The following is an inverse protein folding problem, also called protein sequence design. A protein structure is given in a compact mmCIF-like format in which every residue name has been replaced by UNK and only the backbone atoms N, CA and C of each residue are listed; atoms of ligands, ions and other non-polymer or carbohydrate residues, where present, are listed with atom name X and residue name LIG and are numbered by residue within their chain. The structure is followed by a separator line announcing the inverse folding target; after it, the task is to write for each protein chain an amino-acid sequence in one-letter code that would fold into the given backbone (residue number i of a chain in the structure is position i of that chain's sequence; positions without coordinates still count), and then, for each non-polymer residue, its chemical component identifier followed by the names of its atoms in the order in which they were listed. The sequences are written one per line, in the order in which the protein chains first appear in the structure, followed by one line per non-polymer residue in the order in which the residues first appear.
data_IF_288771786868
#
_entry.id   IF_288771786868
#
_cell.length_a   1.000
_cell.length_b   1.000
_cell.length_c   1.000
_cell.angle_alpha   90.00
_cell.angle_beta   90.00
_cell.angle_gamma   90.00
#
_symmetry.space_group_name_H-M   'P 1'
#
loop_
_entity.id
_entity.type
_entity.pdbx_description
1 polymer ?
#
# COMPACT_ATOMS: atom_id res chain seq x y z
N UNK A 1 57.88 13.42 20.57
CA UNK A 1 56.91 13.60 20.95
C UNK A 1 55.74 13.67 19.65
N UNK A 2 55.85 12.20 18.51
CA UNK A 2 54.82 12.34 17.56
C UNK A 2 53.68 11.49 17.49
N UNK A 3 52.64 12.78 16.95
CA UNK A 3 51.30 12.14 16.50
C UNK A 3 51.37 11.04 15.55
N UNK A 4 50.51 10.40 15.87
CA UNK A 4 49.93 9.31 14.92
C UNK A 4 48.26 9.06 15.12
N UNK A 5 47.63 9.89 14.27
CA UNK A 5 46.36 9.88 13.91
C UNK A 5 46.03 9.18 12.55
N UNK A 6 45.68 7.34 12.62
CA UNK A 6 45.02 6.63 11.43
C UNK A 6 43.94 6.14 12.20
N UNK A 7 42.67 6.42 11.22
CA UNK A 7 41.54 6.35 11.04
C UNK A 7 41.64 4.95 10.38
N UNK A 8 41.53 3.77 10.41
CA UNK A 8 40.67 2.85 9.51
C UNK A 8 39.29 2.91 9.52
N UNK A 9 38.60 3.16 8.49
CA UNK A 9 37.75 2.51 8.61
C UNK A 9 37.19 1.23 8.58
N UNK A 10 36.69 -0.02 9.52
CA UNK A 10 36.52 -0.69 10.09
C UNK A 10 35.13 -1.37 8.75
N UNK A 11 35.82 -2.01 8.29
CA UNK A 11 34.65 -2.58 6.92
C UNK A 11 33.95 -3.58 7.56
N UNK A 12 32.40 -3.06 7.65
CA UNK A 12 31.42 -3.50 8.11
C UNK A 12 31.57 -4.95 7.12
N UNK A 13 32.33 -6.34 7.50
CA UNK A 13 32.07 -7.46 7.46
C UNK A 13 30.60 -8.09 7.38
N UNK A 14 30.22 -8.34 5.96
CA UNK A 14 28.92 -8.79 5.53
C UNK A 14 28.44 -9.72 6.95
N UNK A 15 27.68 -9.58 7.92
CA UNK A 15 26.78 -11.05 8.72
C UNK A 15 25.94 -11.56 7.80
N UNK A 16 26.67 -12.74 7.40
CA UNK A 16 25.61 -13.93 6.30
C UNK A 16 24.56 -14.49 7.54
N UNK A 17 23.49 -13.98 6.93
CA UNK A 17 22.77 -14.21 7.87
C UNK A 17 22.59 -16.07 7.76
N UNK A 18 22.82 -16.95 8.30
CA UNK A 18 22.76 -18.07 7.88
C UNK A 18 21.46 -18.58 8.62
N UNK A 19 21.13 -19.33 7.47
CA UNK A 19 19.10 -19.45 7.73
C UNK A 19 19.35 -20.67 8.81
N UNK A 20 18.69 -20.25 10.06
CA UNK A 20 18.81 -21.31 11.27
C UNK A 20 17.55 -21.74 11.26
N UNK A 21 17.27 -23.42 10.50
CA UNK A 21 16.14 -23.87 10.72
C UNK A 21 16.24 -24.58 12.00
N UNK A 22 15.16 -24.03 12.52
CA UNK A 22 15.19 -25.41 14.09
C UNK A 22 15.06 -26.33 13.42
N UNK A 23 15.50 -27.26 14.03
CA UNK A 23 15.39 -29.00 14.17
C UNK A 23 14.46 -29.29 14.70
N UNK A 24 13.20 -29.11 15.15
CA UNK A 24 12.42 -29.60 15.99
C UNK A 24 12.01 -31.14 15.77
N UNK A 25 12.97 -32.20 16.78
CA UNK A 25 12.67 -33.46 16.64
C UNK A 25 11.33 -34.21 17.22
N UNK A 26 9.84 -33.74 16.61
CA UNK A 26 8.84 -34.44 17.29
C UNK A 26 8.74 -35.68 16.40
N UNK A 27 8.47 -36.73 16.88
CA UNK A 27 8.47 -37.64 16.24
C UNK A 27 6.86 -37.40 15.90
N UNK A 28 6.31 -37.85 14.49
CA UNK A 28 4.99 -37.55 14.09
C UNK A 28 4.63 -38.74 13.23
N UNK A 29 3.45 -39.01 13.19
CA UNK A 29 3.39 -40.48 12.98
C UNK A 29 2.88 -40.66 10.94
N UNK A 30 3.12 -41.27 10.44
CA UNK A 30 3.07 -40.65 8.54
C UNK A 30 1.66 -41.05 7.78
N UNK A 31 1.36 -39.42 8.24
CA UNK A 31 0.10 -39.21 7.75
C UNK A 31 0.23 -37.49 6.89
N UNK A 32 1.08 -37.73 5.55
CA UNK A 32 0.56 -36.43 4.67
C UNK A 32 0.78 -35.01 5.43
N UNK A 33 2.08 -34.67 5.91
CA UNK A 33 2.36 -33.78 6.03
C UNK A 33 2.80 -33.19 4.42
N UNK A 34 1.71 -32.33 3.89
CA UNK A 34 2.20 -30.97 2.74
C UNK A 34 2.80 -30.47 3.49
N UNK A 35 3.96 -29.87 3.36
CA UNK A 35 4.25 -28.75 3.74
C UNK A 35 3.62 -27.57 2.79
N UNK A 36 2.81 -26.59 3.78
CA UNK A 36 2.24 -25.97 3.18
C UNK A 36 3.27 -24.81 3.25
N UNK A 37 3.97 -24.59 2.10
CA UNK A 37 5.10 -23.54 1.93
C UNK A 37 4.50 -22.52 2.16
N UNK A 38 4.83 -22.27 3.12
CA UNK A 38 4.27 -20.81 3.77
C UNK A 38 4.73 -19.53 2.45
N UNK A 39 3.33 -19.35 1.87
CA UNK A 39 3.71 -18.08 0.95
C UNK A 39 4.05 -16.84 1.81
N UNK A 40 5.16 -16.58 2.24
CA UNK A 40 5.58 -15.55 3.01
C UNK A 40 4.84 -14.56 2.76
N UNK A 41 3.71 -13.66 3.05
CA UNK A 41 3.62 -12.28 2.14
C UNK A 41 4.46 -11.14 2.36
N UNK A 42 4.16 -10.03 1.23
CA UNK A 42 5.15 -8.71 1.00
C UNK A 42 5.58 -8.48 2.36
N UNK A 43 6.83 -8.57 3.12
CA UNK A 43 7.36 -7.45 4.08
C UNK A 43 7.94 -6.29 3.75
N UNK A 44 7.75 -5.30 4.35
CA UNK A 44 8.77 -4.16 4.26
C UNK A 44 10.12 -4.76 3.95
N UNK A 45 10.83 -3.41 4.11
CA UNK A 45 12.54 -3.60 4.65
C UNK A 45 13.08 -3.90 5.53
N UNK A 46 12.05 -4.09 6.04
CA UNK A 46 12.70 -4.16 7.91
C UNK A 46 11.84 -5.92 8.25
N UNK A 47 11.34 -6.52 7.13
CA UNK A 47 10.82 -7.97 7.23
C UNK A 47 9.63 -7.72 8.09
N UNK A 48 9.04 -6.52 8.21
CA UNK A 48 7.39 -6.82 9.22
C UNK A 48 6.52 -6.61 7.80
N UNK A 49 5.24 -6.99 8.59
CA UNK A 49 3.87 -7.25 7.57
C UNK A 49 3.08 -5.59 7.45
N UNK A 50 2.15 -5.16 6.92
CA UNK A 50 1.56 -4.18 7.00
C UNK A 50 1.28 -3.62 8.37
N UNK A 51 0.70 -4.52 9.10
CA UNK A 51 0.18 -4.35 10.80
C UNK A 51 1.26 -3.84 11.42
N UNK A 52 2.32 -3.92 11.41
CA UNK A 52 3.52 -3.74 12.32
C UNK A 52 4.15 -2.29 11.76
N UNK A 53 4.03 -2.66 10.61
CA UNK A 53 4.42 -1.28 9.74
C UNK A 53 3.58 -0.05 10.51
N UNK A 54 2.32 -0.51 10.11
CA UNK A 54 1.29 0.67 10.40
C UNK A 54 1.25 1.21 12.45
N UNK A 55 0.81 -0.03 12.26
CA UNK A 55 1.84 0.56 14.85
C UNK A 55 3.08 1.15 14.42
N UNK A 56 4.11 0.90 14.34
CA UNK A 56 5.31 1.91 13.77
C UNK A 56 4.93 3.34 13.31
N UNK A 57 4.25 2.96 12.42
CA UNK A 57 4.08 4.73 11.71
C UNK A 57 3.02 5.11 12.34
N UNK A 58 1.96 5.04 13.37
CA UNK A 58 0.95 5.51 14.21
C UNK A 58 1.06 5.23 15.54
N UNK A 59 2.63 5.32 16.06
CA UNK A 59 3.28 5.18 17.31
C UNK A 59 1.86 4.83 18.18
N UNK A 60 1.51 3.27 17.93
CA UNK A 60 0.31 2.75 18.68
C UNK A 60 -0.33 1.86 18.54
N UNK A 61 -0.78 0.80 19.08
CA UNK A 61 -1.91 -0.28 18.66
C UNK A 61 -2.13 -0.16 17.33
N UNK A 62 -2.04 -0.66 16.03
CA UNK A 62 -3.65 -0.71 15.23
C UNK A 62 -4.06 -1.57 15.60
N UNK A 63 -5.87 -1.50 16.02
CA UNK A 63 -5.96 -2.82 15.94
C UNK A 63 -6.33 -3.32 13.99
N UNK A 64 -6.51 -4.67 14.01
CA UNK A 64 -6.66 -5.27 12.78
C UNK A 64 -8.11 -5.20 12.31
N UNK A 65 -8.93 -4.57 13.16
CA UNK A 65 -10.43 -3.81 12.55
C UNK A 65 -10.18 -2.64 12.05
N UNK A 66 -9.41 -1.69 12.79
CA UNK A 66 -8.92 -0.39 11.69
C UNK A 66 -8.60 -0.99 10.20
N UNK A 67 -7.56 -1.65 10.24
CA UNK A 67 -7.23 -2.35 8.83
C UNK A 67 -7.83 -2.83 8.06
N UNK A 68 -8.79 -3.94 8.46
CA UNK A 68 -9.96 -4.40 7.92
C UNK A 68 -11.03 -3.19 7.09
N UNK A 69 -11.41 -2.53 8.15
CA UNK A 69 -12.14 -1.52 7.67
C UNK A 69 -11.97 -0.71 6.80
N UNK A 70 -10.56 -0.14 7.06
CA UNK A 70 -9.85 0.69 5.68
C UNK A 70 -9.88 0.14 4.66
N UNK A 71 -9.49 -1.26 4.50
CA UNK A 71 -9.37 -2.24 3.37
C UNK A 71 -11.12 -2.32 3.04
N UNK A 72 -12.18 -1.95 3.47
CA UNK A 72 -13.28 -2.83 2.84
C UNK A 72 -13.81 -3.74 2.88
N UNK A 73 -12.92 -4.57 3.44
CA UNK A 73 -12.93 -5.89 3.81
C UNK A 73 -13.71 -7.11 4.90
N UNK A 74 -14.27 -8.10 4.91
CA UNK A 74 -14.55 -8.56 6.21
C UNK A 74 -13.74 -9.29 6.71
N UNK A 75 -13.71 -9.42 8.26
CA UNK A 75 -12.63 -9.64 8.89
C UNK A 75 -11.66 -11.14 8.59
N UNK A 76 -12.94 -12.18 7.71
CA UNK A 76 -12.77 -13.62 7.51
C UNK A 76 -12.11 -13.71 6.02
N UNK A 77 -11.95 -12.47 5.25
CA UNK A 77 -11.37 -11.86 4.11
C UNK A 77 -9.90 -11.44 4.67
N UNK A 78 -9.58 -10.51 5.81
CA UNK A 78 -8.61 -10.26 5.30
C UNK A 78 -7.67 -11.02 6.19
N UNK A 79 -8.05 -12.11 7.31
CA UNK A 79 -7.29 -13.14 7.54
C UNK A 79 -7.14 -14.04 6.93
N UNK A 80 -7.66 -14.18 5.43
CA UNK A 80 -6.99 -15.09 4.20
C UNK A 80 -5.76 -14.20 3.51
N UNK A 81 -6.15 -13.00 3.17
CA UNK A 81 -5.46 -12.21 2.53
C UNK A 81 -3.96 -12.11 3.35
N UNK A 82 -4.11 -11.59 4.31
CA UNK A 82 -2.92 -12.13 4.77
C UNK A 82 -1.85 -12.75 5.08
N UNK A 83 -1.99 -14.32 4.53
CA UNK A 83 -1.44 -15.80 4.56
C UNK A 83 -0.61 -15.51 3.02
N UNK A 84 -1.24 -15.07 1.98
CA UNK A 84 -1.27 -14.86 0.69
C UNK A 84 0.30 -14.11 0.03
N UNK A 85 1.07 -14.19 -0.85
CA UNK A 85 2.11 -13.71 -0.84
C UNK A 85 2.09 -12.17 -1.73
N UNK A 86 0.78 -12.21 -2.54
CA UNK A 86 0.33 -11.16 -3.24
C UNK A 86 -0.17 -9.80 -2.31
N UNK A 87 -0.40 -10.28 -0.60
CA UNK A 87 -0.40 -9.07 -0.05
C UNK A 87 0.79 -8.32 0.73
N UNK A 88 0.88 -7.19 1.17
CA UNK A 88 -0.30 -6.20 0.52
C UNK A 88 0.27 -6.07 -1.28
N UNK A 89 -1.34 -6.03 -1.75
CA UNK A 89 -1.04 -5.32 -3.17
C UNK A 89 -1.57 -3.55 -2.86
N UNK A 90 -1.03 -2.74 -4.16
CA UNK A 90 -1.25 -1.09 -4.25
C UNK A 90 -2.29 -0.80 -3.85
N UNK A 91 -3.13 -1.52 -4.24
CA UNK A 91 -4.91 -1.15 -4.07
C UNK A 91 -4.94 -1.00 -2.62
N UNK A 92 -4.56 -2.42 -2.11
CA UNK A 92 -5.11 -2.17 -0.28
C UNK A 92 -4.41 -1.15 0.44
N UNK A 93 -3.02 -0.95 -0.25
CA UNK A 93 -2.10 0.01 0.43
C UNK A 93 -2.44 1.69 -0.36
N UNK A 94 -3.11 1.64 -1.00
CA UNK A 94 -3.87 2.78 -1.61
C UNK A 94 -5.37 2.98 -0.23
N UNK A 95 -5.78 2.26 -0.18
CA UNK A 95 -7.05 2.42 0.89
C UNK A 95 -6.57 2.47 1.93
N UNK A 96 -5.59 2.55 2.62
CA UNK A 96 -4.92 1.81 3.98
C UNK A 96 -4.54 3.56 3.81
N UNK A 97 -3.78 3.94 2.90
CA UNK A 97 -2.72 5.25 2.65
C UNK A 97 -4.04 6.41 3.24
N UNK A 98 -5.45 6.04 2.40
CA UNK A 98 -6.27 7.22 2.07
C UNK A 98 -6.89 7.19 3.88
N UNK A 99 -7.13 6.29 4.18
CA UNK A 99 -7.85 6.24 5.73
C UNK A 99 -6.82 6.37 7.02
N UNK A 100 -5.53 6.26 6.74
CA UNK A 100 -4.64 6.54 7.58
C UNK A 100 -3.78 7.92 7.36
N UNK A 101 -4.25 8.67 6.45
CA UNK A 101 -3.50 9.65 6.28
C UNK A 101 -2.33 9.31 5.70
N UNK A 102 -1.27 9.04 5.36
CA UNK A 102 -0.02 7.90 4.82
C UNK A 102 -0.18 8.35 3.61
N UNK A 103 1.12 8.65 3.13
CA UNK A 103 1.88 8.84 1.97
C UNK A 103 1.68 7.64 1.37
N UNK A 104 1.11 7.54 0.00
CA UNK A 104 0.51 6.01 -0.64
C UNK A 104 2.25 5.76 -1.39
N UNK A 105 3.19 7.15 -2.05
CA UNK A 105 4.07 6.67 -2.55
C UNK A 105 4.91 6.09 -1.35
N UNK A 106 4.94 6.54 0.14
CA UNK A 106 5.95 6.18 0.57
C UNK A 106 5.79 4.62 1.11
N UNK A 107 4.41 4.09 1.00
CA UNK A 107 3.96 2.71 1.38
C UNK A 107 3.97 1.91 0.21
N UNK A 108 3.86 2.20 -0.89
CA UNK A 108 4.78 1.80 -2.10
C UNK A 108 5.89 1.52 -2.36
N UNK A 109 7.03 1.86 -1.61
CA UNK A 109 8.21 2.15 -1.88
C UNK A 109 8.95 0.92 -0.59
N UNK A 110 8.22 0.99 0.52
CA UNK A 110 8.47 0.15 1.68
C UNK A 110 8.19 -0.94 1.29
N UNK A 111 7.14 -1.53 0.72
CA UNK A 111 6.97 -2.54 0.40
C UNK A 111 7.50 -3.65 -1.12
N UNK A 112 8.35 -2.40 -1.41
CA UNK A 112 8.93 -2.68 -2.67
C UNK A 112 8.11 -2.64 -4.00
N UNK A 113 6.83 -2.25 -3.87
CA UNK A 113 6.05 -1.93 -4.84
C UNK A 113 6.46 -1.32 -5.77
N UNK A 114 6.71 0.19 -5.66
CA UNK A 114 7.78 1.31 -6.19
C UNK A 114 9.13 0.81 -6.39
N UNK A 115 9.79 2.13 -6.96
CA UNK A 115 10.98 2.14 -6.15
C UNK A 115 11.22 3.93 -6.37
N UNK A 116 11.79 4.20 -5.39
CA UNK A 116 12.34 5.84 -5.08
C UNK A 116 12.63 6.37 -5.95
N UNK A 117 13.81 5.45 -6.92
CA UNK A 117 14.00 6.62 -8.07
C UNK A 117 13.01 6.54 -9.18
N UNK A 118 11.84 5.59 -9.24
CA UNK A 118 10.90 5.73 -10.53
C UNK A 118 10.18 7.00 -9.79
N UNK A 119 9.74 7.10 -8.79
CA UNK A 119 9.08 8.22 -8.09
C UNK A 119 9.77 9.46 -8.56
N UNK A 120 10.89 9.54 -8.24
CA UNK A 120 11.76 10.67 -8.71
C UNK A 120 12.24 11.15 -10.04
N UNK A 121 12.33 9.67 -10.94
CA UNK A 121 11.78 9.77 -12.89
C UNK A 121 10.53 10.06 -12.96
N UNK A 122 9.38 9.88 -11.91
CA UNK A 122 8.07 10.32 -12.52
C UNK A 122 7.74 12.05 -12.11
N UNK A 123 8.15 12.28 -11.10
CA UNK A 123 7.97 13.65 -10.69
C UNK A 123 9.27 14.94 -11.92
N UNK A 124 10.17 14.05 -12.02
CA UNK A 124 10.76 15.17 -13.17
C UNK A 124 10.38 15.09 -14.78
N UNK A 125 9.49 13.81 -14.91
CA UNK A 125 9.02 14.01 -16.48
C UNK A 125 7.43 14.48 -16.56
N UNK A 126 7.05 14.12 -15.22
CA UNK A 126 5.33 14.97 -15.07
C UNK A 126 5.20 16.03 -15.03
N UNK A 127 6.84 16.33 -14.60
CA UNK A 127 6.54 18.13 -15.66
C UNK A 127 6.73 18.76 -16.52
N UNK A 128 6.80 17.16 -17.69
CA UNK A 128 6.51 17.59 -19.38
C UNK A 128 5.31 17.55 -20.09
N UNK A 129 4.23 17.46 -19.62
CA UNK A 129 3.16 16.92 -19.73
C UNK A 129 1.96 17.50 -18.88
N UNK A 130 1.14 18.56 -19.37
CA UNK A 130 0.03 18.71 -19.39
C UNK A 130 -0.01 20.40 -20.53
N UNK A 131 0.27 19.82 -21.69
CA UNK A 131 -0.31 20.70 -22.65
C UNK A 131 -1.94 20.34 -22.61
N UNK A 132 -2.17 21.58 -22.02
CA UNK A 132 -4.07 21.98 -22.41
C UNK A 132 -4.56 22.17 -23.36
N UNK A 133 -4.94 20.97 -24.38
CA UNK A 133 -5.80 20.69 -24.94
C UNK A 133 -6.85 21.63 -24.63
N UNK A 134 -6.45 22.83 -24.83
CA UNK A 134 -8.06 23.88 -24.69
C UNK A 134 -9.29 23.01 -25.17
N UNK A 135 -10.21 23.10 -24.10
CA UNK A 135 -11.53 22.50 -25.02
C UNK A 135 -11.96 23.95 -26.17
N UNK A 136 -11.85 23.74 -26.82
CA UNK A 136 -12.66 25.50 -27.62
C UNK A 136 -13.97 24.53 -27.45
N UNK A 137 -14.86 25.48 -26.73
CA UNK A 137 -15.78 25.49 -25.86
C UNK A 137 -16.60 26.12 -27.18
N UNK A 138 -17.04 25.33 -28.27
CA UNK A 138 -18.29 26.44 -29.18
C UNK A 138 -19.09 26.42 -28.64
N UNK A 139 -19.40 27.60 -27.64
CA UNK A 139 -20.74 28.55 -26.93
C UNK A 139 -21.76 28.27 -27.40
N UNK A 140 -22.71 26.95 -27.13
CA UNK A 140 -24.04 26.70 -27.68
C UNK A 140 -24.64 27.85 -26.92
N UNK A 141 -25.10 28.72 -27.15
CA UNK A 141 -25.93 29.69 -26.33
C UNK A 141 -26.86 28.45 -25.44
N UNK A 142 -27.48 28.43 -24.82
CA UNK A 142 -28.57 27.94 -23.92
C UNK A 142 -30.01 28.61 -24.52
N UNK A 143 -30.55 27.98 -25.08
CA UNK A 143 -31.95 28.31 -25.38
C UNK A 143 -32.99 28.35 -23.95
N UNK A 144 -33.11 29.77 -23.79
CA UNK A 144 -34.01 30.09 -22.85
C UNK A 144 -35.32 28.90 -22.25
N UNK A 145 -34.95 28.05 -21.32
CA UNK A 145 -36.14 27.15 -20.84
C UNK A 145 -37.83 27.65 -20.94
N UNK A 146 -38.44 28.23 -21.81
CA UNK A 146 -39.80 28.36 -22.21
C UNK A 146 -40.49 27.72 -20.82
N UNK A 147 -41.45 28.61 -20.26
CA UNK A 147 -42.65 28.85 -19.42
C UNK A 147 -43.27 26.99 -19.11
N UNK A 148 -42.96 26.62 -18.22
CA UNK A 148 -44.42 25.15 -18.07
C UNK A 148 -45.67 25.99 -17.56
N UNK A 149 -46.58 25.93 -18.91
CA UNK A 149 -47.93 26.45 -18.98
C UNK A 149 -48.53 25.03 -18.13
N UNK A 150 -48.97 25.15 -17.34
CA UNK A 150 -49.78 24.36 -16.22
C UNK A 150 -51.09 24.07 -17.21
N UNK A 151 -51.63 22.95 -17.56
CA UNK A 151 -52.54 22.54 -18.25
C UNK A 151 -54.06 22.67 -17.46
N UNK A 152 -54.34 23.23 -18.05
CA UNK A 152 -56.48 23.80 -17.23
C UNK A 152 -57.26 23.13 -17.13
N UNK A 153 -56.52 21.92 -16.76
CA UNK A 153 -57.85 21.04 -16.87
C UNK A 153 -57.94 19.96 -15.63
N UNK A 154 -57.16 20.30 -14.62
CA UNK A 154 -56.87 19.54 -13.84
C UNK A 154 -58.33 19.79 -12.79
N UNK A 155 -59.45 18.98 -12.75
CA UNK A 155 -60.50 18.68 -11.67
C UNK A 155 -60.16 18.75 -10.30
N UNK A 156 -60.71 19.77 -9.48
CA UNK A 156 -60.36 19.75 -8.16
C UNK A 156 -61.24 18.75 -7.44
N UNK A 157 -59.97 18.35 -6.45
CA UNK A 157 -60.75 17.10 -4.92
C UNK A 157 -61.09 18.43 -3.86
#
# INVERSE_FOLDING_TARGET
MSQKWETTPKIVTGVSIKKVYWQMRMSVPAGEYRFIVGHVPRTDENGRQLKALLDYLLDGDVDAKAIYTALGVSSSTYYRRIKESDYPNAEELRQVADRFHLSYPDLQIRFGLMSRQEVWHYVESASVTVAAVEPTTTRVRPKKLTTWAVRPDSPPL
#
